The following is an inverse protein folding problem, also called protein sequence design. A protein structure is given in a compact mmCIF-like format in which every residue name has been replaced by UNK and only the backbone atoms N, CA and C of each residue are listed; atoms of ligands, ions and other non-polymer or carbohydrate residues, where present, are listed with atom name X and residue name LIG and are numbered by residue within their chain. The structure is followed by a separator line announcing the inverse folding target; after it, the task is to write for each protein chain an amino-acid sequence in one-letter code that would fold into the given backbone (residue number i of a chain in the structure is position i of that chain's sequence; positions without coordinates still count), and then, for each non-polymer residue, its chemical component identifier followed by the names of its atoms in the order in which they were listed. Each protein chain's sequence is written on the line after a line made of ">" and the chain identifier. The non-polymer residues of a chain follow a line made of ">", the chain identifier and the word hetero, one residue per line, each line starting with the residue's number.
data_IF_985459758679
#
_entry.id   IF_985459758679
#
_cell.length_a   1.000
_cell.length_b   1.000
_cell.length_c   1.000
_cell.angle_alpha   90.00
_cell.angle_beta   90.00
_cell.angle_gamma   90.00
#
_symmetry.space_group_name_H-M   'P 1'
#
loop_
_entity.id
_entity.type
_entity.pdbx_description
1 polymer ?
#
# COMPACT_ATOMS: atom_id res chain seq x y z
N UNK A 1 -5.01 -2.14 42.30
CA UNK A 1 -6.78 -2.41 42.15
C UNK A 1 -7.08 -0.69 42.18
N UNK A 2 -6.33 0.24 42.72
CA UNK A 2 -7.22 1.31 42.53
C UNK A 2 -6.79 2.43 41.09
N UNK A 3 -5.25 2.14 40.24
CA UNK A 3 -5.44 2.60 39.40
C UNK A 3 -6.46 2.29 37.94
N UNK A 4 -6.73 0.83 38.28
CA UNK A 4 -7.60 0.11 37.00
C UNK A 4 -8.73 0.67 37.38
N UNK A 5 -9.07 1.62 38.28
CA UNK A 5 -10.20 2.24 38.46
C UNK A 5 -10.17 3.84 38.09
N UNK A 6 -9.01 4.30 38.32
CA UNK A 6 -9.04 5.54 37.70
C UNK A 6 -8.68 5.89 36.65
N UNK A 7 -8.02 4.62 35.75
CA UNK A 7 -7.94 4.43 34.27
C UNK A 7 -9.33 4.25 33.33
N UNK A 8 -9.85 3.39 34.45
CA UNK A 8 -11.56 3.30 33.67
C UNK A 8 -12.25 4.60 33.61
N UNK A 9 -12.37 5.27 35.02
CA UNK A 9 -13.10 7.03 34.94
C UNK A 9 -12.85 7.60 34.08
N UNK A 10 -11.16 7.65 33.86
CA UNK A 10 -10.51 8.55 33.27
C UNK A 10 -11.02 8.08 31.08
N UNK A 11 -11.12 6.79 31.11
CA UNK A 11 -11.33 6.19 29.74
C UNK A 11 -12.98 6.82 29.44
N UNK A 12 -14.10 6.44 30.43
CA UNK A 12 -15.08 6.63 30.56
C UNK A 12 -16.02 7.95 30.48
N UNK A 13 -14.70 8.93 30.83
CA UNK A 13 -15.25 10.73 31.50
C UNK A 13 -14.64 10.95 29.76
N UNK A 14 -13.25 10.79 29.20
CA UNK A 14 -13.15 11.50 27.91
C UNK A 14 -12.96 10.59 26.44
N UNK A 15 -12.89 9.61 26.49
CA UNK A 15 -13.35 8.21 25.46
C UNK A 15 -14.50 8.82 24.83
N UNK A 16 -14.64 8.69 23.75
CA UNK A 16 -16.12 8.85 22.88
C UNK A 16 -16.28 6.84 23.03
N UNK A 17 -17.34 6.83 23.16
CA UNK A 17 -17.98 5.38 23.30
C UNK A 17 -17.23 5.05 21.67
N UNK A 18 -17.41 3.75 21.53
CA UNK A 18 -17.08 2.81 20.44
C UNK A 18 -18.30 2.84 19.60
N UNK A 19 -18.22 3.29 18.36
CA UNK A 19 -19.43 3.16 17.61
C UNK A 19 -18.92 2.22 16.27
N UNK A 20 -19.55 1.36 15.95
CA UNK A 20 -19.66 0.97 14.83
C UNK A 20 -18.93 1.80 13.21
N UNK A 21 -17.77 1.60 12.76
CA UNK A 21 -17.16 2.13 11.36
C UNK A 21 -18.75 2.06 10.28
N UNK A 22 -19.13 2.77 9.55
CA UNK A 22 -20.23 2.77 8.34
C UNK A 22 -19.68 2.09 7.77
N UNK A 23 -18.19 0.82 7.30
CA UNK A 23 -17.77 0.09 6.57
C UNK A 23 -18.02 -1.28 7.49
N UNK A 24 -18.90 -1.18 8.32
CA UNK A 24 -18.99 -2.77 9.25
C UNK A 24 -19.47 -3.78 8.77
N UNK A 25 -20.28 -3.79 7.79
CA UNK A 25 -21.10 -5.03 7.15
C UNK A 25 -20.43 -4.94 5.61
N UNK A 26 -19.51 -4.23 5.07
CA UNK A 26 -18.65 -4.18 3.83
C UNK A 26 -17.38 -5.19 4.40
N UNK A 27 -16.38 -4.82 5.84
CA UNK A 27 -15.40 -5.46 6.74
C UNK A 27 -16.18 -6.95 6.87
N UNK A 28 -17.02 -7.12 7.26
CA UNK A 28 -17.82 -8.61 7.19
C UNK A 28 -17.66 -9.43 6.18
N UNK A 29 -18.29 -8.92 5.07
CA UNK A 29 -18.24 -9.28 4.03
C UNK A 29 -16.85 -9.85 3.51
N UNK A 30 -15.47 -9.11 3.58
CA UNK A 30 -14.32 -9.05 3.09
C UNK A 30 -13.38 -10.02 4.13
N UNK A 31 -14.17 -10.10 5.40
CA UNK A 31 -13.28 -11.23 6.38
C UNK A 31 -14.06 -12.57 5.90
N UNK A 32 -15.31 -12.50 5.71
CA UNK A 32 -15.94 -13.93 4.99
C UNK A 32 -15.52 -14.80 4.22
N UNK A 33 -14.46 -13.97 3.41
CA UNK A 33 -14.00 -14.24 2.40
C UNK A 33 -12.60 -14.54 2.49
N UNK A 34 -11.95 -14.85 4.12
CA UNK A 34 -10.82 -14.95 4.40
C UNK A 34 -10.11 -16.19 3.54
N UNK A 35 -10.96 -17.15 3.52
CA UNK A 35 -10.28 -18.51 3.12
C UNK A 35 -9.73 -18.92 1.49
N UNK A 36 -9.69 -17.49 0.90
CA UNK A 36 -9.17 -17.56 -0.50
C UNK A 36 -7.88 -17.07 0.02
N UNK A 37 -6.67 -18.15 -1.04
CA UNK A 37 -5.71 -17.96 -1.02
C UNK A 37 -5.08 -16.89 -1.86
N UNK A 38 -3.78 -16.43 -1.31
CA UNK A 38 -3.06 -15.37 -1.99
C UNK A 38 -2.53 -15.66 -3.30
N UNK A 39 -3.15 -16.19 -4.38
CA UNK A 39 -2.86 -16.55 -5.54
C UNK A 39 -1.42 -15.51 -6.29
N UNK A 40 -1.29 -14.52 -5.73
CA UNK A 40 -0.34 -13.95 -6.33
C UNK A 40 0.99 -13.84 -5.45
N UNK A 41 0.66 -14.01 -4.15
CA UNK A 41 1.90 -14.76 -3.87
C UNK A 41 2.87 -15.88 -4.18
N UNK A 42 1.65 -16.71 -4.68
CA UNK A 42 2.03 -17.81 -5.00
C UNK A 42 2.89 -18.02 -6.46
N UNK A 43 2.34 -17.28 -7.25
CA UNK A 43 3.04 -17.33 -8.38
C UNK A 43 4.22 -16.40 -8.28
N UNK A 44 4.55 -15.00 -7.67
CA UNK A 44 5.67 -14.47 -7.63
C UNK A 44 6.85 -15.55 -6.82
N UNK A 45 6.14 -16.16 -5.99
CA UNK A 45 7.52 -17.20 -5.35
C UNK A 45 8.06 -18.56 -6.15
N UNK A 46 6.75 -18.97 -7.13
CA UNK A 46 6.99 -20.29 -7.62
C UNK A 46 8.01 -19.51 -8.59
N UNK A 47 7.71 -18.63 -9.74
CA UNK A 47 8.15 -17.78 -10.89
C UNK A 47 9.69 -17.10 -9.92
N UNK A 48 9.99 -17.06 -8.51
CA UNK A 48 11.02 -16.14 -8.32
C UNK A 48 11.12 -14.78 -8.95
N UNK A 49 9.98 -14.02 -9.23
CA UNK A 49 10.14 -13.03 -9.77
C UNK A 49 11.06 -11.53 -9.05
N UNK A 50 11.13 -11.91 -7.73
CA UNK A 50 12.08 -11.25 -7.11
C UNK A 50 13.52 -11.45 -7.54
N UNK A 51 14.30 -12.52 -8.28
CA UNK A 51 15.36 -12.42 -9.16
C UNK A 51 15.08 -12.15 -10.63
N UNK A 52 14.07 -12.41 -11.18
CA UNK A 52 13.54 -11.58 -12.63
C UNK A 52 13.80 -10.45 -12.84
N UNK A 53 14.90 -9.64 -12.91
CA UNK A 53 15.66 -8.31 -13.38
C UNK A 53 14.94 -7.93 -15.01
N UNK A 54 15.23 -8.73 -15.99
CA UNK A 54 15.10 -8.88 -17.12
C UNK A 54 13.53 -8.45 -17.44
N UNK A 55 13.26 -9.10 -16.79
CA UNK A 55 11.51 -9.47 -16.57
C UNK A 55 10.40 -8.11 -16.85
N UNK A 56 11.25 -6.74 -16.11
CA UNK A 56 10.58 -6.13 -15.72
C UNK A 56 11.05 -5.00 -16.27
N UNK A 57 10.18 -3.98 -16.55
CA UNK A 57 10.88 -2.68 -17.17
C UNK A 57 10.62 -1.28 -16.34
N UNK A 58 11.51 -0.50 -15.92
CA UNK A 58 11.33 0.67 -15.39
C UNK A 58 10.66 1.68 -16.12
N UNK A 59 9.47 2.19 -15.16
CA UNK A 59 9.06 3.21 -15.90
C UNK A 59 9.31 4.73 -15.80
N UNK A 60 9.15 5.11 -16.54
CA UNK A 60 9.76 6.57 -16.51
C UNK A 60 8.67 7.58 -15.53
N UNK A 61 9.10 8.58 -15.04
CA UNK A 61 8.93 9.58 -13.94
C UNK A 61 7.20 10.39 -14.22
N UNK A 62 7.13 10.33 -16.03
CA UNK A 62 5.59 10.86 -16.02
C UNK A 62 4.56 9.57 -15.44
N UNK A 63 4.61 8.78 -15.51
CA UNK A 63 3.83 7.23 -14.79
C UNK A 63 3.02 7.57 -16.37
N UNK A 64 3.01 7.87 -17.52
CA UNK A 64 1.81 7.26 -18.60
C UNK A 64 1.62 6.19 -19.04
N UNK A 65 2.88 5.00 -18.39
CA UNK A 65 2.64 3.83 -18.78
C UNK A 65 1.51 3.07 -17.59
N UNK A 66 1.06 3.78 -16.91
CA UNK A 66 0.28 3.86 -16.16
C UNK A 66 -1.03 4.60 -16.12
N UNK A 67 -1.25 4.83 -17.13
CA UNK A 67 -2.60 6.14 -16.97
C UNK A 67 -3.90 5.22 -16.99
N UNK A 68 -3.53 3.81 -17.54
CA UNK A 68 -4.90 2.66 -16.92
C UNK A 68 -4.82 2.16 -15.81
N UNK A 69 -3.77 2.77 -14.37
CA UNK A 69 -4.01 1.63 -13.44
C UNK A 69 -5.72 2.50 -13.10
N UNK A 70 -6.33 1.61 -11.91
CA UNK A 70 -7.38 1.86 -11.29
C UNK A 70 -7.46 3.05 -10.38
N UNK A 71 -8.21 3.99 -11.01
CA UNK A 71 -8.38 5.51 -9.55
C UNK A 71 -9.27 4.47 -8.80
N UNK A 72 -8.85 5.05 -7.92
CA UNK A 72 -9.47 4.26 -6.18
C UNK A 72 -10.03 5.59 -5.43
N UNK A 73 -11.45 5.42 -5.29
CA UNK A 73 -11.09 6.69 -3.67
C UNK A 73 -11.06 6.04 -2.45
N UNK A 74 -11.12 7.35 -1.82
CA UNK A 74 -10.45 6.92 -0.71
C UNK A 74 -11.51 5.75 0.49
N UNK A 75 -12.47 5.83 0.19
CA UNK A 75 -13.29 4.34 0.49
C UNK A 75 -13.03 2.92 0.39
N UNK A 76 -12.76 2.95 -1.38
CA UNK A 76 -11.94 1.96 -1.80
C UNK A 76 -10.75 1.33 -1.04
N UNK A 77 -9.89 2.69 -0.64
CA UNK A 77 -8.35 2.08 0.09
C UNK A 77 -8.64 1.41 1.07
N UNK A 78 -9.85 2.20 2.04
CA UNK A 78 -10.31 2.22 3.72
C UNK A 78 -10.95 0.33 3.07
N UNK A 79 -11.06 -0.42 2.25
CA UNK A 79 -11.97 -1.46 2.56
C UNK A 79 -10.71 -2.36 2.37
N UNK A 80 -10.24 -1.73 1.31
CA UNK A 80 -8.58 -2.97 0.63
C UNK A 80 -7.41 -3.01 2.21
N UNK A 81 -7.52 -2.01 2.85
CA UNK A 81 -6.72 -1.80 3.91
C UNK A 81 -7.62 -2.91 5.04
N UNK A 82 -8.97 -2.99 4.79
CA UNK A 82 -9.68 -3.59 6.27
C UNK A 82 -9.59 -2.63 7.55
N UNK A 83 -9.60 -0.96 7.26
CA UNK A 83 -9.51 0.04 8.06
C UNK A 83 -8.77 0.81 8.05
N UNK A 84 -8.33 1.92 8.75
CA UNK A 84 -7.48 3.23 8.57
C UNK A 84 -6.40 3.39 8.54
N UNK A 85 -5.85 2.52 9.71
CA UNK A 85 -4.18 2.43 9.98
C UNK A 85 -3.22 2.26 9.47
N UNK A 86 -3.48 1.66 8.46
CA UNK A 86 -2.51 1.27 7.26
C UNK A 86 -2.28 2.34 6.17
N UNK A 87 -3.55 3.14 6.06
CA UNK A 87 -3.54 4.28 4.90
C UNK A 87 -2.89 5.32 5.76
N UNK A 88 -3.03 5.43 7.40
CA UNK A 88 -2.43 6.55 7.84
C UNK A 88 -0.71 6.74 7.97
N UNK A 89 -0.30 5.44 7.34
CA UNK A 89 1.06 5.13 7.35
C UNK A 89 1.64 5.45 6.09
N UNK A 90 0.73 5.04 4.91
CA UNK A 90 0.70 4.84 3.54
C UNK A 90 1.40 6.16 3.31
N UNK A 91 0.95 7.41 4.30
CA UNK A 91 0.57 8.74 3.51
C UNK A 91 2.75 8.91 4.08
N UNK A 92 2.79 8.56 4.94
CA UNK A 92 4.19 8.58 5.65
C UNK A 92 5.66 7.83 4.17
N UNK A 93 5.10 6.92 3.96
CA UNK A 93 5.79 5.68 2.84
C UNK A 93 5.62 6.31 1.86
N UNK A 94 4.88 7.29 1.27
CA UNK A 94 4.62 7.76 0.09
C UNK A 94 5.48 8.84 0.11
N UNK A 95 5.64 9.60 1.01
CA UNK A 95 6.29 11.13 0.83
C UNK A 95 7.55 10.54 0.98
N UNK A 96 7.81 9.63 1.45
CA UNK A 96 9.39 9.30 2.17
C UNK A 96 9.75 8.64 0.45
N UNK A 97 9.39 8.07 -0.49
CA UNK A 97 9.77 7.33 -1.56
C UNK A 97 10.01 8.37 -2.60
N UNK A 98 8.61 8.91 -2.26
CA UNK A 98 8.52 10.58 -3.69
C UNK A 98 9.46 11.60 -3.45
N UNK A 99 9.85 11.64 -2.19
CA UNK A 99 10.95 13.10 -2.13
C UNK A 99 12.26 12.82 -2.28
N UNK A 100 12.36 11.52 -2.28
CA UNK A 100 14.01 10.89 -2.45
C UNK A 100 14.13 10.83 -4.23
N UNK A 101 13.10 10.60 -4.82
CA UNK A 101 13.61 10.24 -6.45
C UNK A 101 12.42 11.07 -7.58
N UNK A 102 11.30 11.66 -6.75
CA UNK A 102 10.30 12.41 -7.35
C UNK A 102 9.31 11.52 -7.70
N UNK A 103 9.51 10.60 -7.73
CA UNK A 103 8.76 9.23 -8.17
C UNK A 103 8.72 7.79 -7.72
N UNK A 104 7.85 7.12 -7.64
CA UNK A 104 8.09 5.55 -7.03
C UNK A 104 8.98 4.83 -7.72
N UNK A 105 9.54 4.16 -7.43
CA UNK A 105 10.85 2.77 -8.33
C UNK A 105 9.45 2.04 -8.18
N UNK A 106 9.04 2.24 -9.76
CA UNK A 106 8.16 1.37 -10.58
C UNK A 106 8.68 0.51 -11.82
N UNK A 107 8.23 -0.49 -11.72
CA UNK A 107 8.57 -1.67 -12.76
C UNK A 107 6.98 -2.65 -13.21
N UNK A 108 6.93 -2.57 -14.66
CA UNK A 108 5.98 -3.15 -14.93
C UNK A 108 6.10 -4.57 -16.03
N UNK A 109 5.58 -5.50 -15.31
CA UNK A 109 6.14 -7.13 -16.25
C UNK A 109 6.21 -6.97 -17.51
N UNK A 110 7.09 -7.53 -18.27
CA UNK A 110 7.16 -7.25 -19.74
C UNK A 110 6.06 -8.48 -20.48
N UNK A 111 5.54 -9.22 -19.84
CA UNK A 111 4.89 -10.81 -20.35
C UNK A 111 3.59 -10.28 -19.75
N UNK A 112 2.77 -9.61 -19.75
CA UNK A 112 1.57 -10.11 -19.45
C UNK A 112 0.91 -11.41 -19.80
N UNK A 113 1.17 -11.54 -21.15
CA UNK A 113 0.78 -12.95 -21.37
C UNK A 113 1.50 -14.05 -20.77
N UNK A 114 1.74 -14.34 -19.92
CA UNK A 114 2.65 -14.89 -19.07
C UNK A 114 1.78 -15.16 -17.82
N UNK A 115 1.32 -14.28 -17.81
CA UNK A 115 0.27 -14.06 -16.02
C UNK A 115 -1.22 -14.76 -16.32
N UNK A 116 -0.58 -16.29 -15.98
CA UNK A 116 -2.06 -16.88 -15.98
C UNK A 116 -2.76 -17.50 -14.24
N UNK A 117 -2.82 -16.06 -13.75
CA UNK A 117 -3.43 -15.87 -12.37
C UNK A 117 -5.27 -15.39 -12.67
N UNK A 118 -5.84 -16.18 -12.48
CA UNK A 118 -7.57 -15.70 -12.68
C UNK A 118 -7.77 -15.79 -13.86
N UNK A 119 -7.42 -16.06 -15.33
CA UNK A 119 -7.68 -16.24 -16.32
C UNK A 119 -8.21 -14.79 -16.57
N UNK A 120 -7.53 -13.89 -16.68
CA UNK A 120 -7.78 -12.16 -16.74
C UNK A 120 -6.91 -11.57 -17.45
N UNK A 121 -7.28 -10.76 -18.42
CA UNK A 121 -5.99 -9.87 -18.29
C UNK A 121 -5.97 -8.58 -17.84
N UNK A 122 -4.72 -9.15 -17.17
CA UNK A 122 -4.39 -8.08 -15.82
C UNK A 122 -3.07 -7.89 -16.30
N UNK A 123 -2.53 -6.81 -15.73
CA UNK A 123 -1.08 -6.17 -15.68
C UNK A 123 -0.53 -6.67 -14.39
N UNK A 124 0.93 -6.94 -14.30
CA UNK A 124 1.51 -6.96 -12.90
C UNK A 124 2.42 -6.30 -12.51
N UNK A 125 2.59 -5.20 -11.91
CA UNK A 125 3.54 -4.15 -11.59
C UNK A 125 4.30 -4.53 -10.16
N UNK A 126 5.77 -4.08 -9.75
CA UNK A 126 6.50 -4.61 -8.86
C UNK A 126 7.24 -3.36 -8.84
N UNK A 127 7.46 -2.73 -7.45
CA UNK A 127 7.58 -1.31 -6.84
C UNK A 127 8.71 -2.22 -5.68
N UNK A 128 10.14 -1.59 -5.55
CA UNK A 128 10.79 -1.53 -4.54
C UNK A 128 10.75 -0.23 -3.47
N UNK A 129 10.81 -0.61 -2.21
CA UNK A 129 10.28 0.10 -0.99
C UNK A 129 11.83 0.04 0.17
N UNK A 130 12.21 0.40 0.24
CA UNK A 130 13.57 0.86 1.10
C UNK A 130 12.90 0.44 2.69
N UNK A 131 13.43 -0.43 3.28
CA UNK A 131 12.89 -0.51 4.94
C UNK A 131 13.71 0.46 5.17
N UNK A 132 12.62 1.06 6.26
CA UNK A 132 12.91 1.92 7.17
C UNK A 132 14.09 1.73 8.50
N UNK A 133 14.26 0.32 8.85
CA UNK A 133 14.47 -0.34 9.88
C UNK A 133 16.05 -0.81 9.21
N UNK A 134 16.18 -1.14 8.12
CA UNK A 134 17.49 -2.23 7.56
C UNK A 134 17.86 -1.19 6.01
N UNK A 135 18.77 -0.64 6.18
CA UNK A 135 19.49 0.12 5.08
C UNK A 135 19.79 -0.40 3.82
N UNK A 136 20.14 -2.16 3.79
CA UNK A 136 20.10 -2.69 2.85
C UNK A 136 19.22 -3.87 2.54
N UNK A 137 18.29 -3.96 3.14
CA UNK A 137 16.83 -4.28 2.60
C UNK A 137 16.11 -3.58 1.67
N UNK A 138 15.26 -4.11 0.96
CA UNK A 138 14.78 -4.08 -0.42
C UNK A 138 13.49 -4.81 0.25
N UNK A 139 12.15 -4.12 0.22
CA UNK A 139 10.94 -4.76 -0.17
C UNK A 139 10.52 -5.00 -1.71
N UNK A 140 9.69 -5.81 -2.05
CA UNK A 140 9.21 -6.16 -3.31
C UNK A 140 7.69 -6.36 -3.18
N UNK A 141 7.07 -4.88 -3.50
CA UNK A 141 5.63 -4.83 -3.52
C UNK A 141 4.99 -5.47 -4.90
N UNK A 142 4.32 -6.21 -5.04
CA UNK A 142 3.61 -6.83 -6.54
C UNK A 142 2.17 -6.22 -6.55
N UNK A 143 1.48 -5.83 -7.50
CA UNK A 143 0.26 -5.60 -7.50
C UNK A 143 -0.47 -5.84 -9.07
N UNK A 144 -1.42 -7.02 -8.89
CA UNK A 144 -2.08 -7.63 -10.50
C UNK A 144 -3.12 -6.36 -10.61
N UNK A 145 -3.56 -5.75 -11.35
CA UNK A 145 -4.66 -4.82 -11.62
C UNK A 145 -5.49 -5.23 -13.14
N UNK A 146 -6.27 -4.92 -13.45
CA UNK A 146 -7.13 -4.62 -14.52
C UNK A 146 -7.58 -3.39 -14.74
N UNK A 147 -8.16 -2.65 -15.61
CA UNK A 147 -8.08 -1.53 -16.36
C UNK A 147 -9.38 -1.38 -15.91
N UNK A 148 -10.19 -1.34 -15.02
CA UNK A 148 -10.74 -0.85 -14.25
C UNK A 148 -10.80 -0.06 -13.39
N UNK A 149 -12.04 0.79 -12.53
CA UNK A 149 -11.52 1.97 -11.51
C UNK A 149 -12.37 1.17 -10.34
N UNK A 150 -11.78 1.86 -9.32
CA UNK A 150 -12.60 1.26 -7.80
C UNK A 150 -12.02 -0.11 -7.54
N UNK A 151 -11.96 -0.37 -6.64
CA UNK A 151 -12.03 -1.75 -5.96
C UNK A 151 -11.37 -2.74 -6.52
N UNK A 152 -12.47 -3.14 -7.35
CA UNK A 152 -12.27 -4.24 -8.34
C UNK A 152 -11.43 -4.36 -9.19
N UNK A 153 -11.20 -3.33 -9.54
CA UNK A 153 -9.70 -3.33 -10.54
C UNK A 153 -8.36 -3.96 -10.10
N UNK A 154 -8.64 -3.56 -9.00
CA UNK A 154 -7.29 -4.35 -7.57
C UNK A 154 -7.21 -6.06 -7.86
N UNK A 155 -6.54 -6.81 -8.60
CA UNK A 155 -7.23 -8.28 -8.56
C UNK A 155 -6.11 -8.97 -7.63
N UNK A 156 -5.09 -8.08 -6.96
CA UNK A 156 -4.12 -8.89 -6.16
C UNK A 156 -3.29 -8.10 -5.59
N UNK A 157 -2.55 -8.51 -4.37
CA UNK A 157 -1.39 -8.27 -3.91
C UNK A 157 -0.34 -8.70 -3.29
N UNK A 158 0.98 -8.52 -3.72
CA UNK A 158 1.75 -9.10 -2.46
C UNK A 158 2.64 -8.14 -2.13
N UNK A 159 3.34 -8.72 -1.30
CA UNK A 159 4.24 -7.92 -0.15
C UNK A 159 5.82 -8.52 0.05
N UNK A 160 6.77 -8.77 0.01
CA UNK A 160 7.78 -9.41 0.47
C UNK A 160 8.39 -9.23 1.74
N UNK A 161 7.39 -8.40 2.38
CA UNK A 161 7.54 -8.32 3.94
C UNK A 161 6.52 -9.42 4.74
N UNK A 162 7.07 -9.54 5.53
CA UNK A 162 6.74 -10.05 6.93
C UNK A 162 5.30 -10.44 7.18
N UNK A 163 4.29 -9.55 6.77
CA UNK A 163 3.17 -9.23 6.57
C UNK A 163 2.22 -8.96 5.48
N UNK A 164 2.91 -9.17 4.21
CA UNK A 164 2.85 -9.34 2.82
C UNK A 164 1.96 -10.54 2.20
N UNK A 165 1.96 -11.28 2.52
CA UNK A 165 1.25 -13.22 2.39
C UNK A 165 0.15 -12.59 3.03
N UNK A 166 -0.50 -11.61 3.85
CA UNK A 166 -2.04 -11.41 4.02
C UNK A 166 -3.26 -11.60 2.76
N UNK A 167 -3.89 -12.42 3.24
CA UNK A 167 -5.19 -12.21 2.45
C UNK A 167 -6.84 -11.46 3.20
N UNK A 168 -6.51 -11.05 4.15
CA UNK A 168 -7.24 -9.68 4.80
C UNK A 168 -6.69 -8.39 5.01
N UNK A 169 -6.90 -7.52 4.73
CA UNK A 169 -6.10 -6.39 4.50
C UNK A 169 -5.00 -6.59 3.57
N UNK A 170 -3.88 -5.59 4.02
CA UNK A 170 -2.71 -5.71 3.37
C UNK A 170 -1.69 -4.93 4.27
N UNK A 171 -0.45 -5.39 3.99
CA UNK A 171 1.17 -4.44 4.15
C UNK A 171 1.19 -2.96 4.08
N UNK A 172 1.81 -2.00 5.13
CA UNK A 172 1.63 -0.79 5.02
C UNK A 172 2.59 -0.89 3.62
N UNK A 173 3.28 -0.94 3.32
CA UNK A 173 4.31 -1.12 1.87
C UNK A 173 3.21 -0.94 0.45
N UNK A 174 1.73 -2.60 0.44
CA UNK A 174 1.25 -2.29 -0.51
C UNK A 174 0.62 -1.27 -0.66
N UNK A 175 -0.13 -0.59 0.71
CA UNK A 175 -1.26 0.52 0.84
C UNK A 175 -0.03 1.85 0.42
N UNK A 176 0.85 2.06 0.64
CA UNK A 176 1.66 2.96 -0.23
C UNK A 176 1.91 3.18 -1.53
N UNK A 177 1.76 2.27 -2.24
CA UNK A 177 1.54 1.96 -3.44
C UNK A 177 0.56 2.48 -4.03
N UNK A 178 -1.00 1.83 -3.61
CA UNK A 178 -2.09 1.77 -3.78
C UNK A 178 -2.39 3.21 -3.43
N UNK A 179 -2.04 3.83 -2.38
CA UNK A 179 -2.44 4.82 -2.06
C UNK A 179 -1.89 6.39 -3.02
N UNK A 180 -0.92 6.26 -3.85
CA UNK A 180 -0.41 7.09 -4.49
C UNK A 180 -0.73 6.49 -6.21
N UNK A 181 -0.78 5.46 -6.79
CA UNK A 181 -1.02 5.35 -7.84
C UNK A 181 -2.26 5.46 -8.03
N UNK A 182 -3.60 4.81 -7.28
CA UNK A 182 -4.53 4.26 -7.12
C UNK A 182 -5.27 6.28 -6.71
N UNK A 183 -5.52 7.06 -5.87
CA UNK A 183 -5.82 8.08 -5.60
C UNK A 183 -4.74 9.61 -5.48
N UNK A 184 -3.60 9.37 -4.65
CA UNK A 184 -3.23 10.59 -4.21
C UNK A 184 -2.51 11.32 -5.48
N UNK A 185 -1.66 10.53 -5.95
CA UNK A 185 -1.60 11.05 -7.85
C UNK A 185 -2.65 12.05 -8.20
N UNK A 186 -3.79 11.84 -8.78
CA UNK A 186 -5.05 12.27 -8.84
C UNK A 186 -5.21 13.50 -8.11
N UNK A 187 -5.10 13.73 -6.87
CA UNK A 187 -5.52 15.07 -5.39
C UNK A 187 -4.97 16.06 -6.09
N UNK A 188 -5.41 17.12 -6.41
CA UNK A 188 -4.78 18.62 -6.86
C UNK A 188 -3.65 18.71 -5.65
N UNK A 189 -4.05 18.53 -4.39
CA UNK A 189 -3.26 18.96 -3.84
C UNK A 189 -2.48 17.74 -2.73
N UNK A 190 -1.29 16.73 -3.17
CA UNK A 190 -0.60 16.49 -2.56
C UNK A 190 0.22 16.90 -1.22
N UNK A 191 -0.13 16.87 0.12
CA UNK A 191 0.23 17.33 1.07
C UNK A 191 1.27 16.70 1.53
N UNK A 192 2.91 16.80 1.58
CA UNK A 192 3.55 15.53 2.26
C UNK A 192 3.44 15.77 3.55
N UNK A 193 3.71 14.74 4.54
CA UNK A 193 3.40 14.77 5.62
C UNK A 193 4.95 15.71 6.33
N UNK A 194 4.83 16.33 7.07
CA UNK A 194 5.62 17.09 7.82
C UNK A 194 6.75 17.74 7.15
N UNK A 195 6.04 18.42 5.64
CA UNK A 195 7.04 18.82 4.97
C UNK A 195 7.38 20.16 5.72
N UNK A 196 7.45 20.50 6.63
CA UNK A 196 7.24 21.80 7.60
C UNK A 196 8.56 21.02 8.46
N UNK A 197 9.12 20.32 8.65
CA UNK A 197 10.05 19.16 9.13
C UNK A 197 11.20 19.57 8.10
N UNK A 198 11.45 19.78 6.78
CA UNK A 198 12.42 19.88 5.45
C UNK A 198 13.12 20.73 6.01
N UNK A 199 12.34 21.63 6.37
CA UNK A 199 13.18 23.12 7.15
C UNK A 199 13.99 23.44 7.99
N UNK A 200 13.97 22.44 8.87
CA UNK A 200 14.04 21.95 10.16
C UNK A 200 15.72 21.67 10.62
N UNK A 201 16.46 21.23 9.71
CA UNK A 201 17.62 20.60 9.81
C UNK A 201 18.34 21.63 10.80
N UNK A 202 18.86 21.76 11.81
CA UNK A 202 19.80 22.50 12.61
C UNK A 202 21.19 22.58 12.22
N UNK A 203 22.15 23.45 11.81
CA UNK A 203 23.22 23.51 11.83
C UNK A 203 24.08 22.60 12.74
N UNK A 204 24.25 21.28 12.67
CA UNK A 204 25.52 20.74 13.80
C UNK A 204 26.98 20.79 13.36
N UNK A 205 26.92 21.63 12.17
CA UNK A 205 28.63 22.22 12.23
C UNK A 205 28.94 23.75 12.95
N UNK A 206 27.96 23.53 13.66
CA UNK A 206 28.31 25.32 15.28
C UNK A 206 28.49 24.92 15.69
N UNK A 207 29.08 23.86 16.50
CA UNK A 207 29.31 23.35 17.55
C UNK A 207 30.38 23.31 17.99
#
# INVERSE_FOLDING_TARGET
>A
MKDFKIAAAIINCFQEPYEDSRYTNQFIDIINNVNNHNHLCDYVLEHNLNRQRVAFIRMQADLSELADFPRLTHEDLILIAVGTYHLKIARSYCSEHIKQTGVYELEVFRHPELIHINDENCVLIRCRIQSRHVRSKIYYTYILYKRENGRNGISGYYCSCIHGRRTLGCCAHVMSVLYYLGWARHEEQFAHPASFLDHVVLDIENR
#
